data_IF_792437989506
#
_entry.id   IF_792437989506
#
_cell.length_a   1.000
_cell.length_b   1.000
_cell.length_c   1.000
_cell.angle_alpha   90.00
_cell.angle_beta   90.00
_cell.angle_gamma   90.00
#
_symmetry.space_group_name_H-M   'P 1'
#
loop_
_entity.id
_entity.type
_entity.pdbx_description
1 polymer ?
#
# COMPACT_ATOMS: atom_id res chain seq x y z
N UNK A 1 -20.75 -22.80 -4.58
CA UNK A 1 -20.52 -21.68 -3.70
C UNK A 1 -21.81 -21.92 -3.17
N UNK A 2 -22.50 -21.71 -1.97
CA UNK A 2 -23.98 -21.51 -2.01
C UNK A 2 -24.17 -19.39 -2.19
N UNK A 3 -25.21 -19.15 -2.72
CA UNK A 3 -25.36 -17.54 -3.05
C UNK A 3 -25.57 -16.98 -1.38
N UNK A 4 -25.89 -17.33 -0.35
CA UNK A 4 -25.41 -16.62 1.04
C UNK A 4 -24.08 -16.51 1.35
N UNK A 5 -22.97 -17.35 0.75
CA UNK A 5 -21.69 -17.48 0.98
C UNK A 5 -21.28 -16.20 0.42
N UNK A 6 -21.48 -16.00 -0.95
CA UNK A 6 -21.07 -15.19 -1.73
C UNK A 6 -21.59 -13.89 -1.44
N UNK A 7 -23.07 -13.88 -1.14
CA UNK A 7 -23.33 -12.58 -0.50
C UNK A 7 -22.68 -12.05 0.99
N UNK A 8 -22.34 -12.74 1.84
CA UNK A 8 -21.65 -12.36 2.84
C UNK A 8 -20.13 -12.07 2.57
N UNK A 9 -19.63 -12.85 1.88
CA UNK A 9 -18.19 -12.49 1.61
C UNK A 9 -17.86 -10.74 0.23
N UNK A 10 -18.97 -10.62 -0.29
CA UNK A 10 -19.25 -9.25 -0.80
C UNK A 10 -18.83 -8.48 0.04
N UNK A 11 -20.01 -8.61 0.66
CA UNK A 11 -19.92 -7.19 2.16
C UNK A 11 -18.63 -7.63 2.60
N UNK A 12 -18.23 -8.23 3.07
CA UNK A 12 -17.01 -8.13 4.31
C UNK A 12 -16.05 -7.26 3.14
N UNK A 13 -15.67 -8.03 2.16
CA UNK A 13 -14.75 -7.09 1.01
C UNK A 13 -14.96 -5.28 1.23
N UNK A 14 -16.62 -5.32 0.53
CA UNK A 14 -16.88 -3.77 0.64
C UNK A 14 -16.67 -3.12 1.90
N UNK A 15 -17.17 -3.78 3.09
CA UNK A 15 -16.54 -3.45 4.30
C UNK A 15 -14.70 -2.81 4.55
N UNK A 16 -13.92 -3.89 4.26
CA UNK A 16 -12.86 -3.69 4.30
C UNK A 16 -12.09 -2.39 3.81
N UNK A 17 -12.95 -2.58 2.29
CA UNK A 17 -12.68 -1.30 1.15
C UNK A 17 -12.65 0.37 2.17
N UNK A 18 -13.97 0.24 2.49
CA UNK A 18 -14.36 2.02 3.34
C UNK A 18 -13.59 1.98 4.20
N UNK A 19 -13.33 0.87 4.88
CA UNK A 19 -12.45 1.21 6.09
C UNK A 19 -11.00 1.78 5.95
N UNK A 20 -10.51 0.97 4.78
CA UNK A 20 -9.12 1.20 3.93
C UNK A 20 -9.20 2.71 3.43
N UNK A 21 -10.06 2.98 2.96
CA UNK A 21 -10.41 4.12 2.05
C UNK A 21 -10.20 5.09 3.17
N UNK A 22 -11.01 4.74 4.19
CA UNK A 22 -11.20 5.79 5.40
C UNK A 22 -9.69 6.19 6.10
N UNK A 23 -9.01 5.14 6.62
CA UNK A 23 -7.40 5.19 6.90
C UNK A 23 -6.71 6.21 5.82
N UNK A 24 -6.80 5.45 4.49
CA UNK A 24 -5.72 6.19 3.47
C UNK A 24 -6.00 7.66 3.61
N UNK A 25 -7.35 8.31 3.08
CA UNK A 25 -7.56 10.07 3.28
C UNK A 25 -7.42 10.18 4.27
N UNK A 26 -7.50 9.85 5.97
CA UNK A 26 -7.13 10.29 7.12
C UNK A 26 -5.40 10.47 7.65
N UNK A 27 -5.10 9.31 6.88
CA UNK A 27 -3.39 9.71 7.27
C UNK A 27 -2.82 10.51 5.45
N UNK A 28 -3.63 10.55 4.41
CA UNK A 28 -2.79 11.84 3.52
C UNK A 28 -3.32 13.27 4.18
N UNK A 29 -4.66 13.16 4.80
CA UNK A 29 -4.88 14.59 5.27
C UNK A 29 -4.03 14.91 6.73
N UNK A 30 -3.94 14.05 7.47
CA UNK A 30 -3.02 14.40 8.47
C UNK A 30 -1.91 14.41 8.12
N UNK A 31 -1.23 13.37 7.40
CA UNK A 31 0.29 13.97 6.75
C UNK A 31 0.42 15.18 6.02
N UNK A 32 -0.25 15.70 5.41
CA UNK A 32 -0.17 17.21 4.81
C UNK A 32 -0.04 18.28 5.88
N UNK A 33 -1.14 17.88 6.62
CA UNK A 33 -1.52 19.17 7.75
C UNK A 33 -0.28 18.88 8.85
N UNK A 34 0.18 18.33 8.94
CA UNK A 34 1.31 17.72 9.67
C UNK A 34 2.37 18.03 9.56
N UNK A 35 2.43 18.20 8.31
CA UNK A 35 3.64 17.88 7.71
C UNK A 35 4.54 16.76 8.15
N UNK A 36 4.31 15.63 8.01
CA UNK A 36 4.85 14.07 8.14
C UNK A 36 5.31 13.43 6.87
N UNK A 37 6.35 13.64 6.29
CA UNK A 37 6.46 12.59 4.90
C UNK A 37 5.86 11.13 5.30
N UNK A 38 6.13 10.32 6.30
CA UNK A 38 5.86 8.97 6.90
C UNK A 38 4.29 8.87 6.58
N UNK A 39 3.68 9.47 7.37
CA UNK A 39 2.11 9.90 7.60
C UNK A 39 1.62 9.72 6.14
N UNK A 40 2.22 10.99 5.46
CA UNK A 40 1.27 11.42 4.00
C UNK A 40 1.70 10.53 2.74
N UNK A 41 3.26 9.27 2.82
CA UNK A 41 3.60 8.15 2.23
C UNK A 41 2.37 7.08 2.42
N UNK A 42 2.30 7.11 3.62
CA UNK A 42 1.16 5.93 4.20
C UNK A 42 -0.67 5.82 3.83
N UNK A 43 -0.79 7.58 4.19
CA UNK A 43 -2.05 7.73 3.30
C UNK A 43 -1.93 7.91 1.69
N UNK A 44 -0.82 7.81 0.78
CA UNK A 44 -1.07 8.16 -0.86
C UNK A 44 -0.58 6.70 -1.37
N UNK A 45 0.24 5.89 -0.26
CA UNK A 45 0.63 4.60 -1.25
C UNK A 45 -1.34 4.03 -0.94
N UNK A 46 -1.37 3.65 0.16
CA UNK A 46 -2.39 3.00 0.27
C UNK A 46 -4.18 3.63 -0.64
N UNK A 47 -4.05 4.69 -0.90
CA UNK A 47 -5.36 5.18 -2.04
C UNK A 47 -4.90 4.87 -3.38
N UNK A 48 -3.17 5.47 -3.45
CA UNK A 48 -3.32 4.96 -4.74
C UNK A 48 -2.77 3.28 -5.13
N UNK A 49 -2.55 2.36 -4.05
CA UNK A 49 -2.84 1.08 -4.33
C UNK A 49 -4.13 0.71 -4.45
N UNK A 50 -5.15 0.84 -3.70
CA UNK A 50 -6.58 0.91 -4.03
C UNK A 50 -7.13 1.09 -5.45
N UNK A 51 -6.77 2.31 -5.95
CA UNK A 51 -6.85 2.66 -7.64
C UNK A 51 -6.25 1.48 -8.11
N UNK A 52 -5.14 1.49 -8.11
CA UNK A 52 -4.55 0.31 -8.64
C UNK A 52 -5.14 -1.37 -8.95
N UNK A 53 -5.81 -1.98 -7.51
CA UNK A 53 -6.29 -2.74 -7.45
C UNK A 53 -7.73 -2.73 -8.28
N UNK A 54 -8.41 -1.49 -8.21
CA UNK A 54 -9.86 -1.28 -8.90
C UNK A 54 -9.62 -1.39 -10.66
N UNK A 55 -7.92 -1.15 -11.03
CA UNK A 55 -7.66 -0.88 -12.60
C UNK A 55 -7.51 -2.62 -12.74
N UNK A 56 -6.69 -3.21 -11.82
CA UNK A 56 -6.89 -4.59 -11.81
C UNK A 56 -8.17 -5.31 -11.92
N UNK A 57 -8.87 -5.18 -10.80
CA UNK A 57 -10.19 -5.45 -11.14
C UNK A 57 -10.99 -5.54 -12.81
N UNK A 58 -10.80 -4.81 -13.35
CA UNK A 58 -11.91 -3.62 -14.27
C UNK A 58 -11.07 -4.52 -15.67
N UNK A 59 -9.70 -4.58 -15.62
CA UNK A 59 -9.25 -5.57 -16.26
C UNK A 59 -9.37 -6.84 -16.23
N UNK A 60 -9.50 -7.38 -15.18
CA UNK A 60 -9.83 -9.01 -15.24
C UNK A 60 -11.11 -8.61 -15.85
N UNK A 61 -12.35 -8.18 -15.23
CA UNK A 61 -13.54 -8.28 -15.57
C UNK A 61 -13.76 -7.68 -17.31
N UNK A 62 -12.78 -6.72 -18.09
CA UNK A 62 -13.06 -7.41 -19.64
C UNK A 62 -12.19 -8.30 -20.07
N UNK A 63 -11.03 -8.94 -19.32
CA UNK A 63 -11.18 -10.46 -19.92
C UNK A 63 -11.62 -11.57 -20.14
N UNK A 64 -12.94 -11.31 -19.17
CA UNK A 64 -13.92 -12.48 -19.41
C UNK A 64 -14.74 -12.33 -20.15
N UNK A 65 -14.57 -10.80 -20.84
CA UNK A 65 -15.69 -10.59 -22.10
C UNK A 65 -15.16 -11.37 -23.80
N UNK A 66 -15.42 -12.21 -24.08
CA UNK A 66 -14.65 -13.19 -25.22
C UNK A 66 -14.57 -11.49 -26.24
N UNK A 67 -15.27 -10.74 -26.67
CA UNK A 67 -15.34 -9.66 -27.63
C UNK A 67 -14.92 -8.47 -27.29
N UNK A 68 -14.15 -8.30 -25.80
CA UNK A 68 -13.05 -7.32 -25.43
C UNK A 68 -11.85 -7.29 -25.96
N UNK A 69 -11.55 -5.81 -25.97
CA UNK A 69 -9.70 -5.45 -26.65
C UNK A 69 -9.51 -6.23 -25.75
N UNK A 70 -9.21 -6.38 -24.64
CA UNK A 70 -8.34 -7.15 -23.99
C UNK A 70 -7.95 -8.54 -23.99
N UNK A 71 -9.45 -9.06 -24.28
CA UNK A 71 -9.15 -10.79 -24.58
C UNK A 71 -8.72 -10.75 -25.90
N UNK A 72 -8.51 -9.91 -26.93
CA UNK A 72 -7.65 -10.19 -28.39
C UNK A 72 -5.75 -10.22 -28.38
N UNK A 73 -5.53 -9.28 -27.00
CA UNK A 73 -3.80 -9.64 -26.18
C UNK A 73 -3.48 -10.88 -25.50
N UNK A 74 -4.28 -11.63 -25.20
CA UNK A 74 -4.22 -12.99 -24.34
C UNK A 74 -4.14 -12.39 -22.48
N UNK A 75 -4.96 -13.40 -22.02
CA UNK A 75 -4.62 -12.78 -19.83
C UNK A 75 -3.48 -12.56 -19.75
N UNK A 76 -2.03 -13.20 -20.24
CA UNK A 76 -0.73 -13.16 -19.57
C UNK A 76 -0.51 -11.64 -19.98
N UNK A 77 -0.87 -11.76 -21.57
CA UNK A 77 0.17 -9.99 -21.49
C UNK A 77 -0.44 -8.88 -20.54
N UNK A 78 -2.04 -8.93 -20.12
CA UNK A 78 -2.73 -7.77 -19.75
C UNK A 78 -2.20 -7.50 -18.25
N UNK A 79 -2.33 -9.26 -18.04
CA UNK A 79 -2.17 -8.81 -16.12
C UNK A 79 -0.91 -8.38 -16.21
N UNK A 80 0.13 -8.95 -16.86
CA UNK A 80 1.90 -8.31 -17.12
C UNK A 80 1.67 -7.46 -17.17
N UNK A 81 0.86 -5.98 -18.01
CA UNK A 81 0.91 -4.89 -18.10
C UNK A 81 0.02 -4.11 -16.84
N UNK A 82 -0.61 -4.49 -16.39
CA UNK A 82 -1.16 -3.95 -14.99
C UNK A 82 -0.50 -4.30 -14.16
N UNK A 83 0.10 -5.04 -13.64
CA UNK A 83 1.57 -5.53 -12.57
C UNK A 83 2.79 -4.27 -12.82
N UNK A 84 2.82 -4.46 -14.34
CA UNK A 84 4.17 -3.23 -14.24
C UNK A 84 3.54 -1.72 -14.64
N UNK A 85 2.15 -1.52 -14.50
CA UNK A 85 1.95 -0.04 -14.08
C UNK A 85 1.28 0.18 -12.47
N UNK A 86 1.20 -0.72 -11.93
CA UNK A 86 1.46 -0.76 -10.47
C UNK A 86 2.75 -0.88 -9.87
N UNK A 87 3.52 -1.36 -10.59
CA UNK A 87 5.07 -1.15 -9.91
C UNK A 87 5.99 -0.17 -10.31
N UNK A 88 5.34 0.28 -11.75
CA UNK A 88 5.87 1.62 -11.72
C UNK A 88 5.80 2.54 -10.77
N UNK A 89 4.15 2.98 -10.74
CA UNK A 89 3.65 4.45 -9.95
C UNK A 89 3.94 4.00 -8.52
N UNK A 90 3.96 3.12 -8.28
CA UNK A 90 4.68 2.53 -6.55
C UNK A 90 5.99 3.32 -6.70
N UNK A 91 6.81 2.70 -7.71
CA UNK A 91 8.05 3.06 -7.20
C UNK A 91 8.37 4.78 -7.63
N UNK A 92 7.54 5.23 -8.38
CA UNK A 92 7.32 6.66 -8.43
C UNK A 92 7.20 7.30 -7.05
N UNK A 93 6.13 7.09 -6.04
CA UNK A 93 5.86 7.44 -4.96
C UNK A 93 6.77 7.32 -3.69
N UNK A 94 7.41 5.94 -3.99
CA UNK A 94 8.49 5.94 -2.98
C UNK A 94 9.87 6.96 -3.31
N UNK A 95 9.91 6.53 -5.13
CA UNK A 95 11.35 7.54 -4.99
C UNK A 95 10.84 9.24 -4.81
N UNK A 96 10.01 9.92 -5.14
CA UNK A 96 9.40 11.22 -4.59
C UNK A 96 9.79 11.71 -3.32
N UNK A 97 9.05 10.25 -2.43
CA UNK A 97 8.64 10.30 -0.97
C UNK A 97 10.36 10.25 -0.19
N UNK A 98 11.10 9.43 -0.67
CA UNK A 98 12.94 9.42 -0.55
C UNK A 98 13.32 10.40 -0.75
N UNK A 99 13.30 11.24 -1.70
CA UNK A 99 13.81 12.30 -2.27
C UNK A 99 13.16 13.46 -1.36
N UNK A 100 12.19 13.42 -1.46
CA UNK A 100 11.54 14.38 -0.27
C UNK A 100 12.40 14.88 1.40
N UNK A 101 12.52 13.31 1.78
CA UNK A 101 13.28 12.80 3.03
C UNK A 101 14.70 13.59 2.88
N UNK A 102 15.12 12.98 1.67
CA UNK A 102 16.49 13.34 2.02
C UNK A 102 16.92 15.09 1.69
N UNK A 103 15.98 15.43 0.72
CA UNK A 103 16.01 16.78 1.24
C UNK A 103 15.79 17.74 2.38
N UNK A 104 15.11 16.78 2.75
CA UNK A 104 14.41 17.02 4.27
C UNK A 104 15.83 17.33 5.23
N UNK A 105 16.16 15.94 5.45
CA UNK A 105 17.82 16.29 5.96
C UNK A 105 18.78 16.72 5.40
N UNK A 106 19.15 17.39 4.35
CA UNK A 106 19.94 19.02 4.42
C UNK A 106 19.27 20.06 4.80
N UNK A 107 18.09 20.49 4.62
CA UNK A 107 17.59 21.39 4.79
C UNK A 107 17.13 22.06 5.95
N UNK A 108 17.63 21.06 7.17
CA UNK A 108 17.16 21.21 8.66
C UNK A 108 16.24 20.52 9.33
N UNK A 109 16.47 19.36 8.60
CA UNK A 109 15.09 18.15 9.31
C UNK A 109 13.34 18.93 8.24
N UNK A 110 12.85 17.99 9.49
CA UNK A 110 10.84 18.66 9.23
C UNK A 110 10.52 18.24 9.97
N UNK A 111 10.17 20.08 10.99
CA UNK A 111 9.65 19.74 12.29
C UNK A 111 7.98 19.58 12.18
N UNK A 112 7.82 17.95 12.65
CA UNK A 112 6.64 17.24 12.69
C UNK A 112 6.08 17.61 14.31
N UNK A 113 4.70 17.93 14.52
CA UNK A 113 4.16 17.60 15.60
C UNK A 113 4.04 15.95 16.40
N UNK A 114 5.25 16.08 17.28
CA UNK A 114 5.28 14.75 17.60
C UNK A 114 4.05 13.98 18.33
N UNK A 115 3.30 15.23 19.23
CA UNK A 115 2.24 14.53 19.88
C UNK A 115 1.33 14.04 19.11
N UNK A 116 0.21 15.04 17.94
CA UNK A 116 -0.49 14.87 17.30
C UNK A 116 0.26 13.47 16.38
N UNK A 117 1.47 13.66 15.82
CA UNK A 117 1.15 12.49 14.96
C UNK A 117 1.34 11.54 15.63
N UNK A 118 1.78 11.24 17.59
CA UNK A 118 1.88 9.68 17.96
C UNK A 118 0.54 9.04 18.15
N UNK A 119 -0.85 10.56 18.52
CA UNK A 119 -2.09 10.22 18.81
C UNK A 119 -2.50 9.28 17.33
N UNK A 120 -2.19 10.36 16.09
CA UNK A 120 -2.97 9.71 15.20
C UNK A 120 -2.30 8.57 15.08
N UNK A 121 -0.92 8.03 15.07
CA UNK A 121 -0.09 6.70 14.95
C UNK A 121 -0.95 5.75 16.02
N UNK A 122 -1.52 6.03 17.32
CA UNK A 122 -2.07 5.29 17.98
C UNK A 122 -3.43 4.73 17.03
N UNK A 123 -4.51 5.70 17.19
CA UNK A 123 -5.67 6.01 16.37
C UNK A 123 -5.19 4.88 14.94
N UNK A 124 -4.25 5.14 14.26
CA UNK A 124 -3.79 3.63 13.45
C UNK A 124 -3.51 2.95 13.89
N UNK A 125 -2.52 2.41 14.23
CA UNK A 125 -2.38 1.28 14.98
C UNK A 125 -3.78 0.39 15.39
N UNK A 126 -4.40 1.23 16.26
CA UNK A 126 -5.73 0.73 16.51
C UNK A 126 -6.62 0.01 15.64
N UNK A 127 -6.94 1.09 15.04
CA UNK A 127 -7.56 1.06 13.81
C UNK A 127 -7.22 -0.16 12.87
N UNK A 128 -6.08 -0.28 12.42
CA UNK A 128 -5.65 -1.06 11.31
C UNK A 128 -5.66 -2.45 12.58
N UNK A 129 -5.34 -2.92 13.52
CA UNK A 129 -5.21 -3.88 14.49
C UNK A 129 -7.16 -4.13 14.13
N UNK A 130 -8.07 -3.76 14.61
CA UNK A 130 -9.28 -4.18 15.25
C UNK A 130 -9.82 -4.12 13.14
N UNK A 131 -9.50 -3.74 12.20
CA UNK A 131 -9.60 -4.09 10.89
C UNK A 131 -9.32 -5.79 10.54
N UNK A 132 -8.20 -5.80 10.85
CA UNK A 132 -7.03 -7.17 10.72
C UNK A 132 -7.68 -7.99 11.25
N UNK A 133 -8.02 -7.87 12.57
CA UNK A 133 -8.80 -8.89 13.83
C UNK A 133 -10.44 -9.20 13.26
N UNK A 134 -11.16 -8.31 12.70
CA UNK A 134 -12.53 -8.21 12.24
C UNK A 134 -12.14 -9.54 10.66
N UNK A 135 -11.58 -9.36 9.90
CA UNK A 135 -11.35 -9.83 8.88
C UNK A 135 -11.15 -11.34 8.88
N UNK A 136 -9.89 -11.09 10.17
CA UNK A 136 -9.93 -12.88 10.47
C UNK A 136 -10.77 -13.36 10.72
N UNK A 137 -11.30 -13.07 11.67
CA UNK A 137 -12.55 -13.85 11.95
C UNK A 137 -13.50 -14.13 11.16
N UNK A 138 -13.89 -12.88 9.69
CA UNK A 138 -14.19 -13.32 8.99
C UNK A 138 -14.13 -14.48 8.25
N UNK A 139 -12.75 -14.80 7.70
CA UNK A 139 -12.16 -15.52 6.70
C UNK A 139 -12.08 -16.76 7.79
N UNK A 140 -12.32 -17.36 9.07
CA UNK A 140 -12.13 -18.24 9.65
C UNK A 140 -13.67 -18.94 9.67
N UNK A 141 -14.71 -17.91 8.84
CA UNK A 141 -15.83 -18.59 8.46
C UNK A 141 -16.32 -18.85 6.73
N UNK A 142 -15.76 -17.98 6.59
CA UNK A 142 -15.99 -17.85 4.95
C UNK A 142 -14.96 -18.87 4.12
N UNK A 143 -13.35 -18.85 4.71
CA UNK A 143 -12.48 -19.51 4.43
C UNK A 143 -12.59 -19.29 2.33
N UNK A 144 -12.13 -18.22 2.05
CA UNK A 144 -12.58 -17.76 0.84
C UNK A 144 -10.93 -16.90 0.57
N UNK A 145 -10.24 -16.72 -0.59
CA UNK A 145 -9.42 -16.61 -1.14
C UNK A 145 -8.93 -15.04 -1.17
N UNK A 146 -9.85 -14.30 -1.86
CA UNK A 146 -9.74 -13.18 -1.36
C UNK A 146 -10.20 -12.59 0.06
N UNK A 147 -10.77 -12.78 0.81
CA UNK A 147 -10.99 -12.51 2.59
C UNK A 147 -9.31 -12.72 3.03
N UNK A 148 -8.94 -13.89 2.62
CA UNK A 148 -7.37 -13.95 3.37
C UNK A 148 -5.97 -13.52 2.75
N UNK A 149 -6.45 -13.12 1.16
CA UNK A 149 -5.74 -12.12 0.70
C UNK A 149 -5.58 -10.41 1.41
N UNK A 150 -6.86 -10.23 1.48
CA UNK A 150 -7.18 -8.77 2.33
C UNK A 150 -6.82 -9.22 3.60
N UNK A 151 -7.06 -10.05 4.78
CA UNK A 151 -6.27 -10.41 5.75
C UNK A 151 -4.78 -10.33 6.08
N UNK A 152 -4.19 -10.92 4.99
CA UNK A 152 -2.77 -10.66 4.50
C UNK A 152 -1.78 -9.14 4.71
N UNK A 153 -3.37 -8.62 3.90
CA UNK A 153 -2.66 -7.05 3.64
C UNK A 153 -3.02 -6.23 4.84
N UNK A 154 -4.19 -6.28 5.56
CA UNK A 154 -4.41 -5.54 7.11
C UNK A 154 -3.73 -6.37 7.94
N UNK A 155 -2.66 -7.33 8.11
CA UNK A 155 -1.57 -7.81 8.87
C UNK A 155 -0.32 -6.78 8.36
N UNK A 156 0.12 -6.62 7.26
CA UNK A 156 1.07 -5.94 6.78
C UNK A 156 0.83 -4.34 7.13
N UNK A 157 -0.18 -3.56 7.05
CA UNK A 157 -1.06 -2.42 6.96
C UNK A 157 -0.59 -2.49 8.81
N UNK A 158 -1.15 -3.10 8.90
CA UNK A 158 -1.17 -2.55 11.16
C UNK A 158 0.48 -3.35 11.57
N UNK A 159 1.40 -4.13 10.91
CA UNK A 159 2.86 -3.92 10.61
C UNK A 159 3.50 -2.93 10.78
N UNK A 160 3.14 -2.12 9.53
CA UNK A 160 3.55 -1.13 9.25
C UNK A 160 3.38 0.35 9.85
N UNK A 161 1.91 -0.06 10.57
CA UNK A 161 1.44 1.05 11.54
C UNK A 161 2.04 1.03 12.76
N UNK A 162 3.21 0.25 13.10
CA UNK A 162 3.28 -0.19 14.67
C UNK A 162 4.94 0.42 14.69
N UNK A 163 5.42 0.03 13.13
CA UNK A 163 6.46 0.54 13.04
C UNK A 163 6.17 1.95 13.03
N UNK A 164 5.52 2.59 12.12
CA UNK A 164 5.44 4.20 12.31
C UNK A 164 4.99 4.79 13.66
N UNK A 165 4.16 3.95 13.89
CA UNK A 165 4.11 4.33 15.87
C UNK A 165 5.08 4.32 17.03
N UNK A 166 6.18 2.96 16.72
CA UNK A 166 7.08 2.93 17.30
C UNK A 166 8.42 4.36 16.89
N UNK A 167 8.08 4.24 15.90
CA UNK A 167 9.22 5.33 15.30
C UNK A 167 9.22 7.03 15.55
N UNK A 168 7.80 7.66 15.87
CA UNK A 168 6.87 8.66 16.68
C UNK A 168 7.21 8.59 18.00
N UNK A 169 7.04 7.55 18.43
CA UNK A 169 7.02 7.38 20.21
C UNK A 169 8.74 7.42 20.41
N UNK A 170 9.84 7.08 20.14
CA UNK A 170 11.30 7.44 20.22
C UNK A 170 11.31 9.05 19.57
N UNK A 171 10.50 9.67 18.64
CA UNK A 171 10.81 10.85 18.28
C UNK A 171 10.00 11.88 19.17
N UNK A 172 9.24 11.49 19.74
CA UNK A 172 8.15 12.14 21.28
C UNK A 172 9.32 12.21 22.72
N UNK A 173 9.92 10.86 22.46
CA UNK A 173 11.04 10.46 23.84
C UNK A 173 12.53 11.16 23.46
N UNK A 174 12.73 11.93 22.18
CA UNK A 174 13.79 12.51 21.81
C UNK A 174 13.16 14.04 22.90
N UNK A 175 12.48 14.49 22.13
CA UNK A 175 11.76 15.52 22.87
C UNK A 175 11.91 16.35 23.94
N UNK A 176 11.52 15.14 24.77
CA UNK A 176 11.84 15.48 26.08
C UNK A 176 12.99 14.88 26.74
N UNK A 177 13.75 14.79 26.23
CA UNK A 177 15.36 14.36 26.12
C UNK A 177 16.14 16.18 26.17
N UNK A 178 17.32 16.14 26.60
CA UNK A 178 18.09 17.52 26.07
C UNK A 178 18.53 17.37 24.35
N UNK A 179 18.28 16.16 23.40
CA UNK A 179 18.24 15.97 22.56
C UNK A 179 16.78 16.22 21.33
N UNK A 180 16.15 17.12 21.84
CA UNK A 180 14.96 17.81 21.26
C UNK A 180 15.31 18.24 19.76
N UNK A 181 16.21 18.74 20.21
CA UNK A 181 16.83 19.28 18.10
C UNK A 181 16.94 18.00 16.99
N UNK A 182 17.21 16.85 17.69
CA UNK A 182 17.15 15.72 16.99
C UNK A 182 15.75 15.15 16.29
N UNK A 183 14.50 15.27 17.43
CA UNK A 183 13.29 15.02 16.68
C UNK A 183 12.88 15.46 15.49
N UNK A 184 12.73 16.67 14.97
CA UNK A 184 12.75 16.75 13.48
C UNK A 184 13.87 16.25 12.45
N UNK A 185 14.60 15.36 12.74
CA UNK A 185 15.28 14.47 11.61
C UNK A 185 13.87 12.65 12.05
N UNK A 186 13.48 12.78 12.78
CA UNK A 186 13.02 11.35 13.14
C UNK A 186 12.29 11.24 11.99
N UNK A 187 11.23 11.78 11.27
CA UNK A 187 10.24 11.74 10.12
C UNK A 187 10.71 11.45 9.12
N UNK A 188 11.68 12.07 8.54
CA UNK A 188 12.84 12.06 7.45
C UNK A 188 13.58 10.69 7.18
N UNK A 189 14.41 10.35 8.59
CA UNK A 189 14.92 8.87 8.97
C UNK A 189 14.19 7.79 8.94
N UNK A 190 12.54 8.04 9.43
CA UNK A 190 11.94 6.50 9.01
C UNK A 190 11.69 6.67 7.89
N UNK A 191 11.22 8.07 6.82
CA UNK A 191 10.42 7.67 5.54
C UNK A 191 11.94 6.96 4.53
N UNK A 192 13.27 7.50 4.73
CA UNK A 192 14.21 7.17 4.21
C UNK A 192 14.28 5.09 4.52
N UNK A 193 14.47 4.65 5.60
CA UNK A 193 14.59 3.10 6.03
C UNK A 193 12.90 2.99 5.10
N UNK A 194 12.07 3.73 5.47
CA UNK A 194 10.63 2.89 4.91
C UNK A 194 10.87 2.58 3.23
N UNK A 195 11.24 3.63 2.72
CA UNK A 195 11.49 4.07 1.16
C UNK A 195 12.09 2.60 1.08
N UNK A 196 13.64 2.35 1.87
CA UNK A 196 14.83 1.38 1.36
C UNK A 196 14.32 0.48 1.90
N UNK A 197 13.61 0.06 1.95
CA UNK A 197 12.76 -1.63 2.58
C UNK A 197 11.65 -1.55 1.31
N UNK A 198 11.29 -0.58 0.60
CA UNK A 198 9.67 -0.82 -0.15
C UNK A 198 10.27 -0.69 -1.45
N UNK A 199 11.04 -0.15 -1.68
CA UNK A 199 11.67 -0.30 -3.06
C UNK A 199 11.84 -1.55 -4.06
N UNK A 200 11.99 -2.66 -2.81
CA UNK A 200 12.13 -3.34 -3.35
C UNK A 200 10.80 -4.22 -4.18
N UNK A 201 9.84 -4.14 -3.04
CA UNK A 201 8.09 -4.20 -3.84
C UNK A 201 7.94 -4.37 -5.49
N UNK A 202 8.24 -2.90 -5.80
CA UNK A 202 7.71 -2.24 -6.71
C UNK A 202 9.25 -3.03 -8.21
N UNK A 203 10.01 -3.03 -7.38
CA UNK A 203 11.13 -3.13 -8.45
C UNK A 203 11.21 -5.12 -8.83
N UNK A 204 10.86 -5.26 -7.65
CA UNK A 204 10.20 -7.20 -8.01
C UNK A 204 9.01 -7.12 -9.10
N UNK A 205 7.96 -6.05 -8.79
CA UNK A 205 6.79 -6.17 -9.50
C UNK A 205 7.12 -6.01 -11.10
N UNK A 206 8.15 -5.11 -11.16
CA UNK A 206 8.55 -4.53 -12.73
C UNK A 206 9.43 -6.06 -13.50
N UNK A 207 9.92 -6.91 -12.61
CA UNK A 207 11.01 -7.49 -13.00
C UNK A 207 10.40 -8.82 -13.24
N UNK A 208 8.94 -8.92 -12.38
CA UNK A 208 8.14 -10.20 -12.95
C UNK A 208 7.26 -10.35 -14.43
N UNK A 209 7.06 -8.88 -14.25
CA UNK A 209 6.11 -8.42 -15.44
C UNK A 209 7.01 -8.38 -16.70
N UNK A 210 8.41 -8.09 -17.08
CA UNK A 210 9.42 -7.92 -17.87
C UNK A 210 9.36 -9.71 -18.49
N UNK A 211 9.98 -10.50 -17.39
CA UNK A 211 9.63 -11.65 -17.48
C UNK A 211 8.27 -12.61 -18.34
N UNK A 212 7.85 -12.14 -17.46
CA UNK A 212 6.51 -12.51 -18.09
C UNK A 212 5.91 -11.92 -20.11
N UNK A 213 6.23 -11.02 -20.06
CA UNK A 213 5.84 -10.36 -21.36
C UNK A 213 6.98 -10.68 -22.17
N UNK A 214 8.15 -11.03 -22.18
CA UNK A 214 8.97 -11.43 -22.98
C UNK A 214 8.63 -13.15 -23.18
N UNK A 215 8.09 -14.16 -22.15
CA UNK A 215 7.95 -15.63 -22.09
C UNK A 215 6.55 -15.04 -23.03
N UNK A 216 5.63 -14.01 -22.75
CA UNK A 216 4.58 -14.55 -23.93
C UNK A 216 4.95 -14.19 -25.28
N UNK A 217 5.84 -13.44 -25.63
CA UNK A 217 6.33 -12.84 -27.12
C UNK A 217 7.27 -14.07 -27.44
N UNK A 218 7.93 -14.67 -26.96
CA UNK A 218 8.03 -16.05 -27.30
C UNK A 218 7.72 -17.58 -27.91
N UNK A 219 6.12 -17.14 -27.00
CA UNK A 219 4.96 -18.35 -27.72
C UNK A 219 4.41 -17.67 -28.40
N UNK A 220 4.18 -16.81 -28.87
CA UNK A 220 3.47 -16.05 -29.79
C UNK A 220 4.45 -16.42 -30.90
N UNK A 221 5.48 -15.90 -31.30
CA UNK A 221 6.53 -16.15 -32.38
C UNK A 221 6.60 -17.80 -32.58
N UNK A 222 6.86 -18.38 -31.55
CA UNK A 222 6.89 -20.10 -31.75
C UNK A 222 5.37 -20.83 -32.13
N UNK A 223 4.56 -19.88 -32.38
CA UNK A 223 2.99 -20.48 -32.87
C UNK A 223 3.13 -19.51 -34.43
N UNK A 224 3.25 -19.06 -34.47
CA UNK A 224 3.32 -18.23 -36.03
C UNK A 224 4.49 -18.51 -37.47
N UNK A 225 5.20 -19.06 -36.71
CA UNK A 225 6.53 -19.93 -36.91
C UNK A 225 6.06 -21.62 -37.82
#
# INVERSE_FOLDING_TARGET
MSSQKQHNESSVLRVSAIIATGFAVAGLVVGVLMGSLVIAFDGVYSLVSLLLTLLSLAAAHQLKKPKSQAAKYGRQTVESVVIAIKGLVILVIVLASLYSAISSMFTGGRPVDTTVATIFGLFNVLGCSYAWWYISKQNKVLCANLIEAETKQWQMDTLLSFAVMAGFITAWGLELSPWSHLSVYADPVMMILISAYFIKVPASMLIDACKSLSQAEDVNYARNS
#
